data_IF_966985927534
#
_entry.id   IF_966985927534
#
_cell.length_a   1.000
_cell.length_b   1.000
_cell.length_c   1.000
_cell.angle_alpha   90.00
_cell.angle_beta   90.00
_cell.angle_gamma   90.00
#
_symmetry.space_group_name_H-M   'P 1'
#
loop_
_entity.id
_entity.type
_entity.pdbx_description
1 polymer ?
#
# COMPACT_ATOMS: atom_id res chain seq x y z
N UNK A 1 -3.91 13.21 8.69
CA UNK A 1 -3.67 12.80 10.01
C UNK A 1 -2.03 12.50 10.07
N UNK A 2 -1.44 12.84 10.89
CA UNK A 2 0.01 12.21 10.77
C UNK A 2 -0.10 10.87 11.57
N UNK A 3 0.21 9.95 11.29
CA UNK A 3 0.25 8.81 11.94
C UNK A 3 1.17 8.62 12.95
N UNK A 4 1.05 7.90 14.43
CA UNK A 4 2.19 7.95 15.05
C UNK A 4 3.09 7.23 14.47
N UNK A 5 3.92 7.03 14.62
CA UNK A 5 5.49 6.61 14.08
C UNK A 5 5.38 4.76 14.57
N UNK A 6 5.40 4.31 13.47
CA UNK A 6 5.30 2.35 13.26
C UNK A 6 4.05 2.09 13.95
N UNK A 7 3.10 3.20 13.74
CA UNK A 7 1.42 2.65 13.65
C UNK A 7 0.81 2.71 12.60
N UNK A 8 -0.30 2.26 11.75
CA UNK A 8 -0.86 2.13 10.38
C UNK A 8 -1.97 4.22 11.03
N UNK A 9 -1.29 4.47 9.99
CA UNK A 9 -2.18 5.71 9.54
C UNK A 9 -4.01 6.00 9.94
N UNK A 10 -4.13 6.54 11.21
CA UNK A 10 -5.90 6.04 11.16
C UNK A 10 -6.46 7.41 10.13
N UNK A 11 -6.06 7.03 8.87
CA UNK A 11 -6.55 7.92 7.99
C UNK A 11 -7.93 7.57 6.83
N UNK A 12 -8.20 6.32 7.63
CA UNK A 12 -9.92 6.10 6.95
C UNK A 12 -10.43 5.69 8.30
N UNK A 13 -11.74 5.38 7.84
CA UNK A 13 -12.80 4.77 8.85
C UNK A 13 -13.97 4.24 8.13
N UNK A 14 -14.14 2.72 8.46
CA UNK A 14 -15.29 1.92 8.12
C UNK A 14 -16.64 2.92 8.65
N UNK A 15 -17.56 2.78 7.60
CA UNK A 15 -19.25 3.60 7.72
C UNK A 15 -19.89 2.83 7.87
N UNK A 16 -20.39 2.95 9.72
CA UNK A 16 -21.79 1.94 9.92
C UNK A 16 -22.93 1.81 8.51
N UNK A 17 -23.42 0.71 7.76
CA UNK A 17 -24.35 0.54 7.07
C UNK A 17 -25.69 1.11 7.92
N UNK A 18 -25.99 1.99 8.38
CA UNK A 18 -27.50 2.31 9.16
C UNK A 18 -28.13 3.60 8.67
N UNK A 19 -29.15 3.60 8.09
CA UNK A 19 -30.24 4.09 7.67
C UNK A 19 -30.67 5.43 8.86
N UNK A 20 -31.11 5.22 9.39
CA UNK A 20 -31.33 5.99 10.74
C UNK A 20 -30.31 6.51 11.72
N UNK A 21 -29.03 6.73 11.53
CA UNK A 21 -27.90 7.17 12.46
C UNK A 21 -27.00 8.07 11.66
N UNK A 22 -26.97 9.40 11.85
CA UNK A 22 -25.86 10.46 11.52
C UNK A 22 -24.46 9.83 12.00
N UNK A 23 -23.42 9.28 11.56
CA UNK A 23 -22.58 8.79 11.81
C UNK A 23 -21.10 9.79 11.92
N UNK A 24 -20.43 10.37 13.04
CA UNK A 24 -19.34 11.70 12.82
C UNK A 24 -18.10 10.66 12.82
N UNK A 25 -17.73 10.74 11.65
CA UNK A 25 -16.00 10.40 11.55
C UNK A 25 -15.28 12.03 11.75
N UNK A 26 -14.43 12.23 12.87
CA UNK A 26 -13.88 13.57 12.92
C UNK A 26 -12.09 12.28 12.97
N UNK A 27 -11.18 13.04 12.74
CA UNK A 27 -10.17 13.21 12.74
C UNK A 27 -8.82 13.69 13.11
N UNK A 28 -8.10 13.25 14.33
CA UNK A 28 -7.38 14.18 14.63
C UNK A 28 -5.79 14.64 13.50
N UNK A 29 -5.82 15.47 13.33
CA UNK A 29 -5.00 16.17 12.32
C UNK A 29 -3.83 16.78 13.40
N UNK A 30 -2.50 16.42 12.67
CA UNK A 30 -1.49 17.42 13.47
C UNK A 30 -0.81 17.68 11.89
N UNK A 31 -0.40 19.44 12.70
CA UNK A 31 0.74 19.83 11.45
C UNK A 31 2.12 19.34 11.17
N UNK A 32 2.16 18.73 10.04
CA UNK A 32 3.93 19.01 9.51
C UNK A 32 4.25 20.24 8.85
N UNK A 33 5.22 20.82 9.53
CA UNK A 33 6.28 21.53 8.72
C UNK A 33 7.78 21.30 8.07
N UNK A 34 7.69 21.87 7.09
CA UNK A 34 9.22 21.38 6.45
C UNK A 34 9.64 20.09 5.65
N UNK A 35 8.03 19.83 4.88
CA UNK A 35 8.11 19.21 3.48
C UNK A 35 8.88 19.30 2.62
N UNK A 36 9.70 20.45 2.41
CA UNK A 36 9.95 20.81 1.13
C UNK A 36 11.36 20.07 0.76
N UNK A 37 12.06 19.08 1.49
CA UNK A 37 12.41 18.14 0.90
C UNK A 37 13.01 17.15 1.91
N UNK A 38 12.75 15.49 1.21
CA UNK A 38 12.28 14.82 2.32
C UNK A 38 12.66 13.72 1.04
N UNK A 39 12.42 12.42 2.10
CA UNK A 39 13.37 10.67 1.69
C UNK A 39 12.26 9.75 1.50
N UNK A 40 11.94 9.67 0.17
CA UNK A 40 11.02 8.23 0.34
C UNK A 40 11.92 6.83 0.72
N UNK A 41 11.70 5.59 0.93
CA UNK A 41 12.10 4.70 1.16
C UNK A 41 11.06 4.05 0.60
N UNK A 42 11.00 3.09 -0.61
CA UNK A 42 10.32 2.40 -1.43
C UNK A 42 10.08 0.68 -1.05
N UNK A 43 9.69 -0.02 -0.55
CA UNK A 43 9.65 -0.84 0.32
C UNK A 43 8.69 -2.12 -0.82
N UNK A 44 9.09 -3.00 -2.14
CA UNK A 44 8.19 -4.18 -2.62
C UNK A 44 8.66 -5.00 -2.26
N UNK A 45 7.66 -6.20 -2.37
CA UNK A 45 7.99 -7.51 -2.53
C UNK A 45 8.68 -8.05 -0.95
N UNK A 46 8.29 -7.43 -0.07
CA UNK A 46 9.02 -8.00 1.03
C UNK A 46 8.97 -9.15 1.58
N UNK A 47 7.46 -10.01 1.19
CA UNK A 47 7.16 -11.34 1.39
C UNK A 47 7.61 -11.76 2.73
N UNK A 48 6.94 -11.36 4.18
CA UNK A 48 7.24 -11.20 5.23
C UNK A 48 5.50 -12.74 5.35
N UNK A 49 6.57 -13.76 6.09
CA UNK A 49 5.58 -14.86 6.14
C UNK A 49 6.54 -15.74 6.74
N UNK A 50 6.70 -15.82 8.20
CA UNK A 50 7.45 -16.24 8.88
C UNK A 50 7.93 -17.95 8.29
N UNK A 51 8.59 -17.60 7.45
CA UNK A 51 9.13 -18.56 6.93
C UNK A 51 10.57 -18.95 7.61
N UNK A 52 11.70 -19.88 6.88
CA UNK A 52 13.24 -20.12 7.49
C UNK A 52 13.50 -18.88 6.57
N UNK A 53 14.08 -17.91 7.34
CA UNK A 53 15.41 -16.77 7.53
C UNK A 53 14.74 -15.61 6.82
N UNK A 54 13.27 -15.60 6.55
CA UNK A 54 12.26 -14.22 6.11
C UNK A 54 12.50 -13.03 7.15
N UNK A 55 11.96 -13.41 8.41
CA UNK A 55 12.09 -12.32 9.28
C UNK A 55 13.20 -12.28 10.04
N UNK A 56 14.47 -12.72 9.65
CA UNK A 56 15.85 -12.49 10.09
C UNK A 56 16.23 -12.19 8.83
N UNK A 57 16.43 -11.67 8.09
CA UNK A 57 16.27 -10.60 7.15
C UNK A 57 15.78 -9.97 6.91
N UNK A 58 14.53 -9.59 6.82
CA UNK A 58 13.98 -8.35 7.53
C UNK A 58 14.48 -7.56 8.75
N UNK A 59 15.14 -8.35 9.77
CA UNK A 59 15.55 -7.74 11.09
C UNK A 59 17.12 -7.31 10.71
N UNK A 60 17.34 -7.46 9.45
CA UNK A 60 19.34 -7.35 9.25
C UNK A 60 18.52 -5.99 8.02
N UNK A 61 17.96 -5.81 7.56
CA UNK A 61 17.12 -4.65 6.40
C UNK A 61 16.71 -3.40 7.71
N UNK A 62 16.24 -3.84 8.67
CA UNK A 62 15.61 -2.75 9.20
C UNK A 62 16.79 -2.08 10.14
N UNK A 63 17.52 -2.77 10.95
CA UNK A 63 18.52 -2.42 11.48
C UNK A 63 19.69 -1.50 10.50
N UNK A 64 19.70 -1.87 9.22
CA UNK A 64 20.32 -1.11 8.61
C UNK A 64 19.77 0.38 8.19
N UNK A 65 18.78 -0.38 7.93
CA UNK A 65 17.52 1.31 7.86
C UNK A 65 17.87 2.31 8.66
N UNK A 66 17.32 1.52 10.00
CA UNK A 66 17.74 2.39 11.60
C UNK A 66 18.57 2.62 11.45
N UNK A 67 20.25 2.48 11.81
CA UNK A 67 21.06 3.09 11.00
C UNK A 67 21.54 4.37 10.33
N UNK A 68 20.78 4.41 8.96
CA UNK A 68 20.85 4.90 8.04
C UNK A 68 20.09 6.17 8.37
N UNK A 69 18.73 6.10 9.08
CA UNK A 69 17.63 7.25 9.57
C UNK A 69 18.35 8.13 10.92
N UNK A 70 19.70 7.36 11.66
CA UNK A 70 20.16 7.98 13.02
C UNK A 70 21.14 8.64 12.33
N UNK A 71 22.37 8.56 10.57
CA UNK A 71 23.70 9.04 10.30
C UNK A 71 22.56 10.34 9.57
N UNK A 72 21.20 10.59 9.50
CA UNK A 72 20.83 11.43 8.93
C UNK A 72 19.48 11.71 9.57
N UNK A 73 19.87 12.05 10.63
CA UNK A 73 19.18 12.74 11.61
C UNK A 73 18.63 14.14 11.47
N UNK A 74 17.70 14.49 11.41
CA UNK A 74 16.76 15.82 10.96
C UNK A 74 16.41 15.96 9.85
N UNK A 75 16.93 15.17 8.71
CA UNK A 75 15.69 14.82 7.77
C UNK A 75 14.38 14.35 7.82
N UNK A 76 13.71 14.68 6.66
CA UNK A 76 12.25 13.92 6.56
C UNK A 76 12.35 13.32 5.67
N UNK A 77 11.75 11.61 6.69
CA UNK A 77 12.17 10.53 5.77
C UNK A 77 10.34 9.59 5.86
N UNK A 78 10.02 8.83 4.95
CA UNK A 78 9.37 8.33 4.95
C UNK A 78 9.11 7.05 3.72
N UNK A 79 8.49 6.18 4.40
CA UNK A 79 8.49 4.92 3.12
C UNK A 79 6.62 4.44 2.73
N UNK A 80 6.90 4.03 1.57
CA UNK A 80 5.75 3.42 0.71
C UNK A 80 6.38 1.91 0.44
N UNK A 81 5.02 1.05 0.47
CA UNK A 81 5.37 -0.40 0.25
C UNK A 81 4.55 -0.31 -1.54
N UNK A 82 5.52 -0.83 -1.83
CA UNK A 82 4.66 -1.54 -3.20
C UNK A 82 3.77 -2.60 -3.48
N UNK A 83 3.23 -2.94 -2.77
CA UNK A 83 2.87 -4.43 -2.22
C UNK A 83 3.58 -5.99 -1.69
N UNK A 84 2.60 -6.96 -1.57
CA UNK A 84 3.40 -7.60 -1.21
C UNK A 84 4.08 -7.91 -0.47
N UNK A 85 3.34 -6.99 1.23
CA UNK A 85 4.39 -7.07 2.20
C UNK A 85 4.13 -8.21 2.99
N UNK A 86 2.95 -9.03 2.85
CA UNK A 86 3.03 -10.45 3.09
C UNK A 86 2.73 -11.64 2.27
N UNK A 87 2.58 -12.39 2.38
CA UNK A 87 2.59 -13.73 1.37
C UNK A 87 1.63 -14.66 1.67
N UNK A 88 0.05 -14.34 1.16
CA UNK A 88 -0.99 -15.05 1.48
C UNK A 88 -0.88 -16.87 1.15
N UNK A 89 -0.15 -17.31 0.51
CA UNK A 89 0.02 -19.28 0.78
C UNK A 89 0.49 -19.50 2.31
N UNK A 90 1.01 -18.61 3.03
CA UNK A 90 1.82 -18.70 4.35
C UNK A 90 0.59 -18.51 5.40
N UNK A 91 -0.35 -17.14 5.02
CA UNK A 91 -1.36 -16.84 5.69
C UNK A 91 -1.96 -17.58 7.15
N UNK A 92 -2.03 -19.52 6.38
CA UNK A 92 -2.76 -20.07 7.37
C UNK A 92 -1.72 -21.32 7.73
N UNK A 93 -1.04 -21.46 7.48
CA UNK A 93 -0.09 -22.44 7.59
C UNK A 93 0.84 -21.92 8.44
N UNK A 94 1.52 -20.56 8.59
CA UNK A 94 2.43 -20.12 9.19
C UNK A 94 1.90 -18.97 10.12
N UNK A 95 0.31 -18.43 10.20
CA UNK A 95 -0.48 -18.09 11.05
C UNK A 95 0.52 -16.53 10.98
N UNK A 96 0.72 -16.11 9.60
CA UNK A 96 1.38 -15.27 9.43
C UNK A 96 0.70 -13.85 7.91
N UNK A 97 -0.28 -13.08 8.63
CA UNK A 97 -0.72 -12.21 7.74
C UNK A 97 -0.70 -10.57 8.98
N UNK A 98 -1.17 -9.99 8.30
CA UNK A 98 -1.29 -8.47 8.48
C UNK A 98 -1.41 -8.00 10.23
N UNK A 99 -1.68 -8.99 10.88
CA UNK A 99 -1.40 -8.49 12.38
C UNK A 99 -0.31 -8.96 12.76
N UNK A 100 0.21 -9.77 12.22
CA UNK A 100 2.11 -10.29 12.21
C UNK A 100 3.02 -9.56 11.45
N UNK A 101 2.11 -9.09 10.64
CA UNK A 101 3.23 -8.15 9.71
C UNK A 101 3.41 -6.65 10.38
N UNK A 102 1.89 -6.05 11.19
CA UNK A 102 1.91 -4.90 11.52
C UNK A 102 2.64 -4.91 13.16
N UNK A 103 2.95 -6.07 13.66
CA UNK A 103 3.61 -6.56 15.02
C UNK A 103 4.88 -6.48 14.36
N UNK A 104 5.56 -7.00 13.76
CA UNK A 104 6.83 -6.91 13.28
C UNK A 104 7.53 -5.33 12.32
N UNK A 105 6.70 -5.08 12.01
CA UNK A 105 7.14 -3.78 11.65
C UNK A 105 7.40 -2.59 12.63
N UNK A 106 6.45 -2.77 13.30
CA UNK A 106 5.92 -1.93 14.72
C UNK A 106 7.12 -1.88 15.46
N UNK A 107 7.63 -3.50 15.73
CA UNK A 107 8.46 -3.13 16.64
C UNK A 107 9.79 -3.41 16.45
N UNK A 108 10.08 -3.08 15.12
CA UNK A 108 11.59 -3.20 14.22
C UNK A 108 11.85 -1.72 13.86
N UNK A 109 10.78 -0.97 13.14
CA UNK A 109 10.81 0.27 12.58
C UNK A 109 10.32 1.39 13.49
N UNK A 110 11.15 2.55 13.82
CA UNK A 110 10.53 3.34 14.81
C UNK A 110 10.92 4.59 13.87
N UNK A 111 10.34 5.76 14.52
CA UNK A 111 9.88 6.99 13.69
C UNK A 111 10.01 7.07 12.10
N UNK A 112 9.25 5.99 11.66
CA UNK A 112 8.84 6.69 10.36
C UNK A 112 7.61 6.34 9.88
N UNK A 113 7.08 6.80 9.00
CA UNK A 113 5.35 6.82 8.37
C UNK A 113 5.57 5.77 7.55
N UNK A 114 4.69 5.32 6.99
CA UNK A 114 5.18 3.74 6.18
C UNK A 114 3.30 3.87 5.76
N UNK A 115 3.12 4.42 4.30
CA UNK A 115 2.21 4.21 3.59
C UNK A 115 2.35 3.00 2.93
N UNK A 116 0.82 2.35 2.54
CA UNK A 116 0.88 0.86 2.07
C UNK A 116 0.29 0.95 0.70
N UNK A 117 0.80 -0.03 -0.30
CA UNK A 117 0.23 -0.49 -1.66
C UNK A 117 -0.12 -1.82 -1.52
N UNK A 118 -1.41 -2.40 -1.74
CA UNK A 118 -1.96 -3.55 -1.82
C UNK A 118 -1.09 -4.33 -2.71
N UNK A 119 -0.25 -5.80 -2.84
CA UNK A 119 -0.29 -6.58 -4.09
C UNK A 119 -1.04 -7.93 -4.12
N UNK A 120 -0.29 -8.38 -5.18
CA UNK A 120 -1.25 -9.70 -5.59
C UNK A 120 -1.40 -10.90 -4.18
N UNK A 121 -0.18 -11.18 -3.09
CA UNK A 121 0.33 -11.75 -2.13
C UNK A 121 -0.35 -10.89 -1.24
N UNK A 122 -1.31 -10.24 -1.02
CA UNK A 122 -2.16 -9.12 0.47
C UNK A 122 -3.20 -9.68 0.24
N UNK A 123 -3.97 -10.65 -1.14
CA UNK A 123 -5.06 -10.54 -1.41
C UNK A 123 -5.12 -12.39 -0.72
N UNK A 124 -7.00 -12.47 -0.09
CA UNK A 124 -7.13 -13.82 0.25
C UNK A 124 -7.55 -14.67 -0.45
N UNK A 125 -6.62 -15.58 -1.25
CA UNK A 125 -6.82 -16.70 -2.38
C UNK A 125 -7.77 -17.59 -2.01
N UNK A 126 -8.45 -17.47 -0.48
CA UNK A 126 -9.34 -18.81 -0.43
C UNK A 126 -10.70 -17.96 -0.46
N UNK A 127 -10.90 -16.59 -0.90
CA UNK A 127 -12.13 -16.03 -1.02
C UNK A 127 -12.43 -16.22 -2.78
N UNK A 128 -13.68 -16.16 -3.08
CA UNK A 128 -14.66 -15.54 -3.57
C UNK A 128 -14.88 -14.88 -5.24
N UNK A 129 -14.28 -13.36 -4.41
CA UNK A 129 -14.59 -11.92 -5.04
C UNK A 129 -13.42 -11.38 -4.86
N UNK A 130 -13.15 -10.06 -5.44
CA UNK A 130 -12.03 -9.38 -5.13
C UNK A 130 -12.67 -8.78 -4.01
N UNK A 131 -13.40 -7.84 -4.09
CA UNK A 131 -14.04 -7.21 -2.58
C UNK A 131 -13.66 -7.96 -1.23
N UNK A 132 -14.11 -9.88 -1.36
CA UNK A 132 -13.81 -10.92 -0.28
C UNK A 132 -12.09 -10.91 0.11
N UNK A 133 -11.26 -10.82 -1.26
CA UNK A 133 -9.98 -11.27 -1.34
C UNK A 133 -9.29 -9.85 -0.47
N UNK A 134 -9.69 -8.43 -0.86
CA UNK A 134 -8.86 -7.11 -0.04
C UNK A 134 -9.47 -7.09 1.32
N UNK A 135 -10.83 -7.72 2.04
CA UNK A 135 -11.68 -7.30 3.21
C UNK A 135 -10.59 -7.41 4.68
N UNK A 136 -9.21 -8.23 4.97
CA UNK A 136 -8.53 -8.58 5.78
C UNK A 136 -7.10 -7.36 5.64
N UNK A 137 -7.00 -6.95 4.07
CA UNK A 137 -6.31 -5.89 4.15
C UNK A 137 -6.94 -4.50 4.37
N UNK A 138 -8.02 -4.14 3.81
CA UNK A 138 -8.93 -3.13 4.20
C UNK A 138 -9.15 -3.08 5.75
N UNK A 139 -9.51 -3.71 6.66
CA UNK A 139 -9.74 -4.01 7.87
C UNK A 139 -8.47 -3.55 8.91
N UNK A 140 -7.08 -4.33 8.63
CA UNK A 140 -6.03 -3.93 9.28
C UNK A 140 -4.98 -3.27 8.57
N UNK A 141 -5.50 -2.45 7.28
CA UNK A 141 -3.71 -1.59 6.86
C UNK A 141 -4.69 -0.29 6.41
N UNK A 142 -5.23 -0.39 5.75
CA UNK A 142 -5.67 1.23 4.46
C UNK A 142 -6.93 0.45 3.67
N UNK A 143 -7.72 1.47 3.04
CA UNK A 143 -7.78 1.77 1.92
C UNK A 143 -7.50 1.39 0.74
N UNK A 144 -7.27 0.29 -0.28
CA UNK A 144 -6.62 -0.64 -1.34
C UNK A 144 -6.16 0.77 -2.34
N UNK A 145 -6.48 1.78 -2.66
CA UNK A 145 -6.98 3.00 -3.49
C UNK A 145 -6.72 4.55 -2.31
N UNK A 146 -5.99 5.56 -2.65
CA UNK A 146 -6.43 6.78 -1.66
C UNK A 146 -5.48 7.84 -2.36
N UNK A 147 -5.05 8.73 -1.89
CA UNK A 147 -3.80 9.99 -2.25
C UNK A 147 -3.34 10.60 -1.39
N UNK A 148 -2.70 11.24 -1.14
CA UNK A 148 -1.69 12.26 0.24
C UNK A 148 -0.55 13.23 -0.58
N UNK A 149 -1.05 14.25 0.13
CA UNK A 149 0.48 14.99 -0.78
C UNK A 149 1.76 14.67 1.08
N UNK A 150 2.79 15.34 0.35
CA UNK A 150 3.94 15.32 0.98
C UNK A 150 4.87 16.38 0.15
N UNK A 151 4.28 17.86 1.10
CA UNK A 151 5.26 18.96 0.64
C UNK A 151 4.64 19.34 -0.74
N UNK A 152 5.27 19.76 -1.95
CA UNK A 152 4.59 19.99 -3.01
C UNK A 152 3.97 18.52 -3.75
N UNK A 153 4.32 17.39 -3.52
CA UNK A 153 4.00 16.40 -4.35
C UNK A 153 3.03 15.66 -3.71
N UNK A 154 1.99 15.14 -4.91
CA UNK A 154 0.88 14.64 -4.76
C UNK A 154 0.75 12.94 -5.16
N UNK A 155 0.76 11.94 -3.92
CA UNK A 155 1.25 10.80 -4.46
C UNK A 155 -0.30 10.01 -4.62
N UNK A 156 -0.68 9.01 -5.16
CA UNK A 156 -2.01 8.00 -5.81
C UNK A 156 -1.27 7.13 -5.12
N UNK A 157 -2.01 6.45 -4.53
CA UNK A 157 -1.57 4.76 -4.48
C UNK A 157 -3.25 3.95 -5.53
N UNK A 158 -2.60 3.19 -6.00
CA UNK A 158 -4.00 2.21 -6.76
C UNK A 158 -3.88 0.51 -6.22
N UNK A 159 -4.78 0.58 -6.33
CA UNK A 159 -4.73 -1.05 -6.19
C UNK A 159 -4.90 -1.59 -7.82
N UNK A 160 -4.24 -2.23 -8.29
CA UNK A 160 -4.30 -2.98 -9.70
C UNK A 160 -3.89 -4.20 -10.28
N UNK A 161 -4.49 -5.10 -8.59
CA UNK A 161 -5.07 -6.28 -8.67
C UNK A 161 -6.32 -6.62 -8.83
N UNK A 162 -6.70 -7.29 -9.89
CA UNK A 162 -8.48 -7.69 -9.83
C UNK A 162 -8.79 -9.53 -9.53
N UNK A 163 -9.09 -9.88 -8.41
CA UNK A 163 -9.05 -10.89 -7.45
C UNK A 163 -10.22 -11.50 -8.11
N UNK A 164 -11.61 -10.98 -8.98
CA UNK A 164 -12.95 -11.60 -9.13
C UNK A 164 -13.16 -12.87 -9.53
N UNK A 165 -11.73 -13.31 -10.45
CA UNK A 165 -11.40 -15.01 -11.15
C UNK A 165 -10.93 -16.05 -9.64
N UNK A 166 -10.88 -15.52 -8.51
CA UNK A 166 -10.49 -16.52 -7.31
C UNK A 166 -11.53 -17.18 -7.25
N UNK A 167 -11.32 -18.55 -7.05
CA UNK A 167 -12.35 -19.78 -6.92
C UNK A 167 -12.23 -20.38 -5.34
N UNK A 168 -11.01 -20.02 -4.63
CA UNK A 168 -10.85 -20.57 -3.19
C UNK A 168 -9.21 -21.65 -3.78
N UNK A 169 -8.81 -21.45 -4.68
CA UNK A 169 -8.14 -22.66 -5.14
C UNK A 169 -6.45 -22.27 -5.15
N UNK A 170 -6.48 -21.13 -5.78
CA UNK A 170 -4.95 -20.60 -6.19
C UNK A 170 -4.83 -19.36 -6.03
N UNK A 171 -3.41 -18.68 -5.77
CA UNK A 171 -3.71 -17.21 -5.51
C UNK A 171 -3.11 -16.57 -7.16
N UNK A 172 -2.71 -17.20 -8.29
CA UNK A 172 -2.64 -17.06 -9.33
C UNK A 172 -3.89 -16.52 -10.36
N UNK A 173 -4.71 -16.84 -10.12
CA UNK A 173 -6.21 -15.94 -10.66
C UNK A 173 -6.65 -14.77 -10.60
N UNK A 174 -5.73 -14.04 -10.51
CA UNK A 174 -6.08 -12.49 -10.37
C UNK A 174 -5.75 -12.17 -12.19
N UNK A 175 -6.21 -10.91 -12.19
CA UNK A 175 -5.50 -9.99 -13.46
C UNK A 175 -5.27 -8.33 -12.89
N UNK A 176 -4.32 -8.06 -14.02
CA UNK A 176 -3.63 -6.99 -13.76
C UNK A 176 -4.51 -5.74 -14.15
N UNK A 177 -6.06 -5.31 -13.40
CA UNK A 177 -6.58 -4.22 -13.78
C UNK A 177 -6.95 -3.19 -12.97
N UNK A 178 -6.93 -2.23 -13.63
CA UNK A 178 -7.50 -0.96 -12.77
C UNK A 178 -9.31 -1.01 -12.42
N UNK A 179 -10.35 -0.99 -11.71
CA UNK A 179 -11.66 -0.97 -11.64
C UNK A 179 -12.50 0.29 -12.71
N UNK A 180 -13.60 1.00 -13.52
CA UNK A 180 -13.83 1.90 -13.59
C UNK A 180 -14.24 3.01 -12.82
N UNK A 181 -14.68 2.62 -11.44
CA UNK A 181 -14.65 3.07 -10.32
C UNK A 181 -12.96 3.72 -9.46
N UNK A 182 -12.38 3.24 -9.98
CA UNK A 182 -10.84 3.53 -8.95
C UNK A 182 -10.68 4.58 -10.24
N UNK A 183 -10.69 4.42 -11.72
CA UNK A 183 -9.96 5.32 -12.73
C UNK A 183 -11.00 6.57 -12.60
N UNK A 184 -12.06 6.62 -12.44
CA UNK A 184 -13.45 7.33 -12.24
C UNK A 184 -12.86 8.40 -10.77
N UNK A 185 -12.49 7.78 -9.55
CA UNK A 185 -11.93 8.18 -8.68
C UNK A 185 -10.86 9.16 -9.05
N UNK A 186 -10.11 8.47 -9.93
CA UNK A 186 -8.35 9.17 -9.97
C UNK A 186 -8.89 10.66 -10.65
N UNK A 187 -9.61 10.33 -11.51
CA UNK A 187 -10.18 11.28 -12.82
C UNK A 187 -10.41 12.62 -11.88
N UNK A 188 -11.20 12.50 -11.16
CA UNK A 188 -11.99 13.22 -9.76
C UNK A 188 -10.76 13.62 -8.94
N UNK A 189 -10.03 12.81 -8.04
CA UNK A 189 -8.91 12.97 -7.07
C UNK A 189 -7.86 14.58 -7.63
N UNK A 190 -7.41 13.91 -9.35
CA UNK A 190 -6.54 14.50 -10.11
C UNK A 190 -7.27 15.82 -10.65
N UNK A 191 -8.28 16.11 -10.84
CA UNK A 191 -9.24 17.42 -10.89
C UNK A 191 -8.64 19.15 -10.58
N UNK A 192 -8.89 17.81 -8.88
CA UNK A 192 -7.94 19.37 -7.18
C UNK A 192 -6.80 19.53 -7.18
N UNK A 193 -5.81 18.83 -8.43
CA UNK A 193 -4.63 18.96 -8.23
C UNK A 193 -4.20 20.11 -9.26
N UNK A 194 -3.47 21.09 -8.81
CA UNK A 194 -2.96 21.61 -9.66
C UNK A 194 -1.91 20.94 -10.89
N UNK A 195 -2.15 21.65 -11.85
CA UNK A 195 -1.49 21.38 -13.38
C UNK A 195 0.33 21.03 -13.19
N UNK A 196 0.70 22.03 -12.62
CA UNK A 196 1.86 22.08 -12.22
C UNK A 196 2.20 21.08 -10.78
N UNK A 197 1.72 20.50 -10.22
CA UNK A 197 1.75 19.71 -8.90
C UNK A 197 2.90 18.43 -9.70
N UNK A 198 4.09 17.92 -9.23
CA UNK A 198 4.08 16.33 -9.78
C UNK A 198 3.58 15.38 -9.14
N UNK A 199 3.00 14.77 -10.02
CA UNK A 199 2.21 13.63 -9.68
C UNK A 199 2.92 11.89 -9.62
N UNK A 200 2.98 11.15 -8.03
CA UNK A 200 3.48 9.50 -8.19
C UNK A 200 2.13 8.95 -7.55
N UNK A 201 2.42 8.20 -8.98
CA UNK A 201 1.17 6.68 -9.13
C UNK A 201 2.15 5.91 -8.41
N UNK A 202 1.76 4.98 -7.45
CA UNK A 202 2.32 3.87 -6.85
C UNK A 202 1.42 2.76 -7.27
N UNK A 203 1.72 1.47 -7.46
CA UNK A 203 0.90 0.68 -8.03
C UNK A 203 1.68 -1.02 -7.61
N UNK A 204 0.90 -1.89 -7.53
CA UNK A 204 1.90 -3.19 -7.41
C UNK A 204 2.15 -3.75 -8.61
N UNK A 205 1.20 -3.82 -9.48
CA UNK A 205 1.82 -4.45 -11.16
C UNK A 205 2.53 -3.72 -12.17
N UNK A 206 3.28 -4.14 -12.93
CA UNK A 206 4.40 -3.79 -13.57
C UNK A 206 3.30 -3.14 -14.78
N UNK A 207 3.15 -1.89 -15.10
CA UNK A 207 2.58 -1.35 -16.33
C UNK A 207 3.06 -1.94 -17.64
N UNK A 208 4.54 -1.59 -17.21
CA UNK A 208 5.52 -2.13 -18.75
C UNK A 208 6.80 -3.37 -18.03
N UNK A 209 7.00 -4.11 -18.94
CA UNK A 209 7.68 -4.97 -18.74
C UNK A 209 9.09 -5.24 -19.97
N UNK A 210 10.47 -4.99 -19.82
CA UNK A 210 11.50 -5.87 -20.91
C UNK A 210 11.12 -6.88 -21.65
N UNK A 211 11.22 -7.13 -23.07
CA UNK A 211 11.20 -7.96 -24.00
C UNK A 211 12.74 -8.25 -24.74
N UNK A 212 12.66 -9.20 -25.28
CA UNK A 212 13.52 -9.11 -26.26
C UNK A 212 13.71 -8.26 -27.92
N UNK A 213 12.67 -7.72 -27.65
CA UNK A 213 11.95 -6.31 -28.97
C UNK A 213 11.82 -5.33 -28.42
N UNK A 214 11.81 -5.03 -26.83
CA UNK A 214 11.61 -3.51 -26.52
C UNK A 214 10.70 -3.86 -25.29
N UNK A 215 9.72 -3.23 -25.04
CA UNK A 215 8.83 -3.14 -23.91
C UNK A 215 7.37 -3.63 -24.69
N UNK A 216 6.69 -4.79 -23.74
CA UNK A 216 5.27 -5.01 -23.69
C UNK A 216 4.44 -4.36 -22.42
N UNK A 217 3.04 -3.65 -23.09
CA UNK A 217 2.40 -2.93 -22.17
C UNK A 217 2.06 -4.94 -21.33
N UNK A 218 1.90 -4.74 -20.22
CA UNK A 218 1.10 -5.75 -19.01
C UNK A 218 -0.04 -5.31 -18.41
N UNK A 219 -0.55 -4.14 -18.97
CA UNK A 219 -1.79 -3.39 -18.23
C UNK A 219 -2.70 -2.83 -19.40
N UNK A 220 -3.80 -3.40 -19.54
CA UNK A 220 -4.85 -2.71 -20.19
C UNK A 220 -5.11 -1.33 -20.30
N UNK A 221 -4.88 -0.45 -19.24
CA UNK A 221 -5.55 0.52 -18.51
C UNK A 221 -4.61 1.71 -19.14
N UNK A 222 -3.17 1.35 -19.47
CA UNK A 222 -2.09 2.35 -19.30
C UNK A 222 -2.24 3.52 -20.19
N UNK A 223 -3.29 3.15 -21.34
CA UNK A 223 -3.39 4.25 -22.60
C UNK A 223 -4.45 5.26 -21.75
N UNK A 224 -5.20 4.80 -20.41
CA UNK A 224 -6.30 5.49 -19.58
C UNK A 224 -5.19 6.60 -19.02
N UNK A 225 -4.16 5.93 -18.32
CA UNK A 225 -3.11 6.62 -17.37
C UNK A 225 -2.41 7.89 -18.09
N UNK A 226 -2.51 7.77 -19.20
CA UNK A 226 -1.54 8.53 -20.49
C UNK A 226 -2.50 9.94 -20.11
#
# INVERSE_FOLDING_TARGET
>A
EVPSVGVLPQFHRALKNSADVVERADFKLEKVDGQDSYKIFMLGDMHLANRTGDLGQFAQFTSDLTDYMTRHKGEKMYALTLGDMTWDLYWYSNSYYFPQYLNTVNSQIKNLQIFHTMGNHDNDFQTRSDYDAAVKYVDQICPTYYSFNIGKVHYVVMDDIDCSSYDGSTSRNYVKSLSAEQLDWLAKDLSHVAKTTPVVVAMHAQVFYPTTSGFKIDHDQVNTLR
#
